data_IF_517547009610
#
_entry.id   IF_517547009610
#
_cell.length_a   1.000
_cell.length_b   1.000
_cell.length_c   1.000
_cell.angle_alpha   90.00
_cell.angle_beta   90.00
_cell.angle_gamma   90.00
#
_symmetry.space_group_name_H-M   'P 1'
#
loop_
_entity.id
_entity.type
_entity.pdbx_description
1 polymer ?
#
# COMPACT_ATOMS: atom_id res chain seq x y z
N UNK A 1 10.46 10.25 -23.67
CA UNK A 1 10.57 11.03 -22.31
C UNK A 1 9.15 12.01 -22.92
N UNK A 2 7.69 12.17 -22.20
CA UNK A 2 7.07 13.09 -22.22
C UNK A 2 7.95 14.34 -21.26
N UNK A 3 7.75 15.75 -21.91
CA UNK A 3 7.76 16.73 -20.89
C UNK A 3 7.41 17.58 -20.46
N UNK A 4 6.49 18.12 -18.94
CA UNK A 4 6.35 18.59 -18.32
C UNK A 4 6.14 19.77 -18.80
N UNK A 5 5.61 20.98 -18.95
CA UNK A 5 5.94 22.29 -19.02
C UNK A 5 5.35 23.14 -18.15
N UNK A 6 5.73 24.07 -17.33
CA UNK A 6 5.16 24.94 -16.26
C UNK A 6 5.55 26.09 -16.41
N UNK A 7 4.25 27.36 -16.94
CA UNK A 7 5.14 28.16 -16.71
C UNK A 7 4.09 29.44 -16.39
N UNK A 8 4.97 30.23 -14.98
CA UNK A 8 4.41 30.67 -14.20
C UNK A 8 5.09 32.16 -14.16
N UNK A 9 4.67 33.44 -14.32
CA UNK A 9 4.49 34.77 -14.78
C UNK A 9 4.12 35.86 -14.25
N UNK A 10 3.26 35.16 -13.16
CA UNK A 10 2.40 36.22 -12.30
C UNK A 10 1.50 36.75 -12.82
N UNK A 11 0.98 36.33 -14.29
CA UNK A 11 0.16 36.33 -14.66
C UNK A 11 -1.23 35.62 -14.87
N UNK A 12 -2.05 35.59 -13.99
CA UNK A 12 -3.39 35.05 -13.90
C UNK A 12 -3.98 34.08 -14.99
N UNK A 13 -4.14 35.25 -16.06
CA UNK A 13 -4.30 34.70 -17.54
C UNK A 13 -3.05 34.15 -18.39
N UNK A 14 -2.24 34.06 -18.10
CA UNK A 14 -1.61 33.02 -18.83
C UNK A 14 -0.43 32.20 -18.49
N UNK A 15 -0.49 31.96 -16.46
CA UNK A 15 0.14 31.09 -16.03
C UNK A 15 -0.59 29.83 -15.72
N UNK A 16 -0.32 28.54 -16.19
CA UNK A 16 -0.56 27.50 -16.47
C UNK A 16 0.73 26.32 -16.78
N UNK A 17 -0.33 25.05 -16.80
CA UNK A 17 0.62 23.78 -16.76
C UNK A 17 0.05 22.94 -17.65
N UNK A 18 1.46 22.23 -18.83
CA UNK A 18 0.79 21.74 -19.86
C UNK A 18 1.62 20.49 -19.72
N UNK A 19 0.51 19.44 -19.19
CA UNK A 19 0.81 17.87 -18.89
C UNK A 19 0.33 17.08 -19.81
N UNK A 20 1.06 16.37 -20.11
CA UNK A 20 0.57 14.93 -20.97
C UNK A 20 -0.59 14.63 -19.99
N UNK A 21 -1.79 13.18 -20.97
CA UNK A 21 -2.75 12.83 -20.21
C UNK A 21 -2.64 11.86 -19.57
N UNK A 22 -1.09 12.47 -18.55
CA UNK A 22 -0.98 11.30 -17.70
C UNK A 22 -1.50 11.34 -16.28
N UNK A 23 -1.73 10.87 -15.35
CA UNK A 23 -1.92 10.65 -14.03
C UNK A 23 -1.31 11.83 -12.96
N UNK A 24 -1.73 13.17 -12.90
CA UNK A 24 -1.73 14.28 -11.73
C UNK A 24 -2.13 13.34 -10.38
N UNK A 25 -1.11 13.19 -9.74
CA UNK A 25 -1.54 12.63 -8.31
C UNK A 25 -0.45 13.97 -7.05
N UNK A 26 -1.38 13.63 -6.15
CA UNK A 26 -1.03 14.74 -5.33
C UNK A 26 0.37 13.96 -4.26
N UNK A 27 0.91 14.50 -4.00
CA UNK A 27 2.21 13.73 -3.41
C UNK A 27 2.74 13.88 -2.13
N UNK A 28 1.47 13.48 -1.49
CA UNK A 28 0.97 13.49 0.00
C UNK A 28 0.18 12.78 0.77
N UNK A 29 0.03 12.10 -0.59
CA UNK A 29 -0.94 10.88 -0.09
C UNK A 29 -1.10 9.53 -0.69
N UNK A 30 -0.64 8.60 -0.29
CA UNK A 30 -0.76 7.54 -1.16
C UNK A 30 -1.08 6.28 0.03
N UNK A 31 -1.82 5.75 -0.71
CA UNK A 31 -1.68 4.01 -0.48
C UNK A 31 0.16 3.53 -0.73
N UNK A 32 0.08 2.25 -0.32
CA UNK A 32 1.48 1.63 0.47
C UNK A 32 0.98 0.27 -0.09
N UNK A 33 2.16 -0.31 -0.79
CA UNK A 33 2.01 -1.63 -1.00
C UNK A 33 3.55 -2.22 -0.38
N UNK A 34 3.34 -3.17 0.77
CA UNK A 34 4.50 -3.68 1.34
C UNK A 34 4.81 -5.11 1.22
N UNK A 35 5.98 -5.48 0.78
CA UNK A 35 6.01 -6.21 0.71
C UNK A 35 6.65 -7.18 2.11
N UNK A 36 6.15 -8.64 2.00
CA UNK A 36 6.58 -9.53 3.07
C UNK A 36 8.25 -9.32 3.38
N UNK A 37 8.74 -9.23 2.36
CA UNK A 37 10.76 -9.01 2.61
C UNK A 37 11.14 -7.71 3.11
N UNK A 38 9.70 -6.56 3.85
CA UNK A 38 9.97 -4.97 4.18
C UNK A 38 10.29 -4.22 3.38
N UNK A 39 10.11 -4.50 1.77
CA UNK A 39 9.98 -2.99 1.33
C UNK A 39 8.97 -2.60 0.71
N UNK A 40 8.93 -1.44 0.44
CA UNK A 40 7.66 -0.82 0.45
C UNK A 40 7.84 0.10 -1.40
N UNK A 41 6.65 0.41 -1.22
CA UNK A 41 6.35 1.37 -3.21
C UNK A 41 5.24 2.06 -2.61
N UNK A 42 5.47 3.22 -2.32
CA UNK A 42 3.88 4.39 -2.02
C UNK A 42 3.41 4.32 -3.73
N UNK A 43 2.49 4.34 -3.90
CA UNK A 43 1.25 4.25 -4.64
C UNK A 43 0.28 5.32 -5.20
N UNK A 44 0.01 5.75 -5.78
CA UNK A 44 -1.28 6.25 -6.62
C UNK A 44 -2.48 6.00 -6.04
N UNK A 45 -3.70 6.69 -5.16
CA UNK A 45 -4.87 6.09 -4.79
C UNK A 45 -5.83 5.53 -6.20
N UNK A 46 -5.15 6.18 -7.64
CA UNK A 46 -5.97 5.83 -8.64
C UNK A 46 -5.09 4.08 -8.90
N UNK A 47 -4.20 3.82 -8.68
CA UNK A 47 -3.61 2.53 -9.14
C UNK A 47 -4.01 1.80 -7.55
N UNK A 48 -3.86 2.19 -6.61
CA UNK A 48 -4.54 1.64 -6.10
C UNK A 48 -6.26 1.04 -6.10
N UNK A 49 -7.19 1.55 -6.69
CA UNK A 49 -8.38 1.35 -6.80
C UNK A 49 -7.85 0.27 -8.15
N UNK A 50 -7.55 0.62 -9.08
CA UNK A 50 -7.51 -0.49 -9.91
C UNK A 50 -6.58 -2.02 -9.21
N UNK A 51 -6.04 -1.91 -8.65
CA UNK A 51 -5.48 -3.40 -7.43
C UNK A 51 -6.84 -3.97 -6.70
N UNK A 52 -7.40 -2.80 -6.12
CA UNK A 52 -8.73 -3.19 -5.47
C UNK A 52 -9.80 -3.69 -6.50
N UNK A 53 -9.97 -3.51 -7.61
CA UNK A 53 -10.98 -3.50 -8.47
C UNK A 53 -10.53 -5.33 -8.68
N UNK A 54 -9.19 -5.07 -9.22
CA UNK A 54 -8.87 -6.58 -10.18
C UNK A 54 -8.73 -7.62 -8.41
N UNK A 55 -8.75 -7.41 -7.35
CA UNK A 55 -8.95 -8.16 -5.83
C UNK A 55 -10.28 -8.15 -5.80
N UNK A 56 -11.64 -8.31 -6.58
CA UNK A 56 -12.68 -8.05 -6.27
C UNK A 56 -13.29 -9.31 -5.60
N UNK A 57 -12.75 -10.67 -6.37
CA UNK A 57 -13.12 -12.33 -5.67
C UNK A 57 -12.30 -12.98 -4.87
N UNK A 58 -11.04 -12.17 -4.82
CA UNK A 58 -9.92 -13.11 -3.90
C UNK A 58 -9.30 -12.32 -3.02
N UNK A 59 -10.14 -10.69 -2.45
CA UNK A 59 -9.88 -9.86 -1.49
C UNK A 59 -10.14 -10.15 -0.25
N UNK A 60 -9.31 -10.00 0.54
CA UNK A 60 -9.47 -10.09 2.07
C UNK A 60 -8.76 -8.44 2.41
N UNK A 61 -9.36 -8.18 4.03
CA UNK A 61 -8.59 -7.48 4.19
C UNK A 61 -8.39 -7.86 6.04
N UNK A 62 -7.33 -7.24 6.95
CA UNK A 62 -7.04 -7.63 8.14
C UNK A 62 -6.44 -5.87 9.15
N UNK A 63 -6.95 -6.31 10.29
CA UNK A 63 -6.04 -4.90 10.65
C UNK A 63 -4.58 -5.22 10.97
N UNK A 64 -4.25 -4.16 11.06
CA UNK A 64 -2.63 -4.25 11.66
C UNK A 64 -2.33 -4.12 13.04
N UNK A 65 -2.65 -5.04 13.85
CA UNK A 65 -2.28 -4.69 14.94
C UNK A 65 -3.54 -4.09 15.65
N UNK A 66 -3.22 -3.17 16.64
CA UNK A 66 -4.69 -2.05 17.24
C UNK A 66 -4.35 -0.87 16.36
N UNK A 67 -3.48 -1.44 15.24
CA UNK A 67 -3.72 0.47 14.64
C UNK A 67 -5.00 0.73 13.63
N UNK A 68 -5.51 1.76 13.44
CA UNK A 68 -5.93 2.09 11.84
C UNK A 68 -5.44 1.77 10.82
N UNK A 69 -4.23 1.63 10.62
CA UNK A 69 -3.91 0.81 9.02
C UNK A 69 -5.08 -0.50 9.14
N UNK A 70 -5.26 -0.69 7.74
CA UNK A 70 -5.78 -1.87 7.06
C UNK A 70 -5.02 -2.56 5.84
N UNK A 71 -4.74 -3.44 6.10
CA UNK A 71 -4.00 -4.36 4.74
C UNK A 71 -5.05 -5.26 4.28
N UNK A 72 -5.17 -4.90 2.52
CA UNK A 72 -5.89 -5.59 1.83
C UNK A 72 -4.66 -6.52 1.01
N UNK A 73 -4.92 -7.73 0.98
CA UNK A 73 -4.56 -9.04 0.30
C UNK A 73 -5.11 -9.83 -0.50
N UNK A 74 -4.93 -10.68 -1.35
CA UNK A 74 -5.50 -11.78 -1.94
C UNK A 74 -5.39 -13.53 -1.22
N UNK A 75 -7.00 -13.49 -0.50
CA UNK A 75 -6.62 -14.74 0.33
C UNK A 75 -6.63 -16.08 -0.21
N UNK A 76 -6.66 -16.31 -1.52
CA UNK A 76 -6.49 -17.35 -1.66
C UNK A 76 -4.79 -17.73 -2.10
N UNK A 77 -3.98 -17.19 -1.37
CA UNK A 77 -2.15 -16.96 -1.24
C UNK A 77 -2.34 -17.16 0.55
N UNK A 78 -3.20 -17.58 1.55
CA UNK A 78 -2.72 -17.99 2.43
C UNK A 78 -2.54 -19.03 2.52
N UNK A 79 -1.63 -19.31 3.36
CA UNK A 79 -1.26 -20.87 4.15
C UNK A 79 -0.94 -21.21 5.77
N UNK A 80 -1.63 -21.83 5.93
CA UNK A 80 -1.47 -22.39 7.91
C UNK A 80 0.05 -22.72 7.85
N UNK A 81 0.30 -22.24 9.08
CA UNK A 81 1.57 -22.94 10.09
C UNK A 81 1.21 -22.72 11.59
N UNK A 82 1.85 -24.20 11.77
CA UNK A 82 1.47 -23.42 13.33
C UNK A 82 0.31 -22.97 14.35
N UNK A 83 -0.59 -23.06 13.59
CA UNK A 83 -2.22 -22.89 13.78
C UNK A 83 -2.53 -21.40 13.27
N UNK A 84 -1.20 -20.69 12.46
CA UNK A 84 -2.09 -19.43 12.38
C UNK A 84 -2.19 -19.38 11.07
N UNK A 85 -2.82 -17.89 10.58
CA UNK A 85 -2.84 -18.04 8.97
C UNK A 85 -1.52 -17.15 8.58
N UNK A 86 -0.98 -16.92 7.26
CA UNK A 86 0.01 -16.21 6.99
C UNK A 86 0.27 -16.38 5.48
N UNK A 87 0.80 -15.17 5.06
CA UNK A 87 0.80 -14.24 3.80
C UNK A 87 2.22 -14.39 3.63
N UNK A 88 2.83 -14.93 1.92
CA UNK A 88 3.80 -14.69 1.71
C UNK A 88 3.75 -14.12 0.17
N UNK A 89 4.41 -12.56 0.19
CA UNK A 89 3.91 -12.33 -0.98
C UNK A 89 3.94 -10.49 -0.51
N UNK A 90 3.45 -9.80 -0.70
CA UNK A 90 2.45 -8.28 -0.72
C UNK A 90 1.04 -7.79 -0.32
N UNK A 91 0.89 -6.60 0.38
CA UNK A 91 -0.11 -6.24 0.89
C UNK A 91 -0.21 -4.65 0.81
N UNK A 92 -1.63 -4.57 -0.08
CA UNK A 92 -2.17 -3.18 -0.42
C UNK A 92 -2.69 -2.70 1.11
N UNK A 93 -1.90 -1.49 1.27
CA UNK A 93 -2.27 -0.97 2.60
C UNK A 93 -2.78 0.64 2.79
N UNK A 94 -3.96 0.86 3.84
CA UNK A 94 -4.64 2.16 3.67
C UNK A 94 -4.84 2.61 5.03
N UNK A 95 -5.01 3.55 5.50
CA UNK A 95 -5.52 4.11 6.52
C UNK A 95 -6.80 4.02 6.44
N UNK A 96 -7.71 3.65 8.10
CA UNK A 96 -9.34 3.49 8.25
C UNK A 96 -9.58 4.64 9.06
N UNK A 97 -10.30 5.34 8.44
CA UNK A 97 -11.30 6.40 9.39
C UNK A 97 -13.08 6.14 9.32
N UNK A 98 -13.24 5.35 10.51
CA UNK A 98 -14.52 4.81 10.28
C UNK A 98 -14.72 4.06 9.22
N UNK A 99 -15.21 3.56 8.62
CA UNK A 99 -15.45 2.92 7.20
C UNK A 99 -15.25 3.50 5.91
N UNK A 100 -14.12 4.01 6.14
CA UNK A 100 -13.74 4.63 4.75
C UNK A 100 -11.89 4.31 4.72
N UNK A 101 -11.75 4.37 3.72
CA UNK A 101 -10.31 4.20 3.48
C UNK A 101 -9.62 5.21 2.99
N UNK A 102 -8.77 6.03 3.51
CA UNK A 102 -7.69 7.06 3.20
C UNK A 102 -6.44 6.41 3.14
N UNK A 103 -6.18 7.54 2.59
CA UNK A 103 -4.76 7.68 1.54
C UNK A 103 -3.82 8.02 3.02
N UNK A 104 -2.29 7.40 2.94
CA UNK A 104 -1.43 7.73 4.57
C UNK A 104 -0.69 8.45 4.05
N UNK A 105 -0.19 9.67 4.72
CA UNK A 105 0.38 10.33 4.50
C UNK A 105 2.01 10.11 4.85
N UNK A 106 2.47 11.23 4.37
CA UNK A 106 4.13 10.35 4.07
C UNK A 106 4.83 10.68 5.77
N UNK A 107 4.15 11.45 6.62
CA UNK A 107 4.77 11.07 8.15
C UNK A 107 4.62 10.50 8.73
N UNK A 108 3.50 9.37 8.45
CA UNK A 108 2.86 8.40 8.78
C UNK A 108 3.41 6.95 8.33
N UNK A 109 4.34 7.28 6.96
CA UNK A 109 4.41 6.05 6.68
C UNK A 109 5.92 4.67 7.99
N UNK A 110 6.70 6.22 8.40
CA UNK A 110 7.44 5.18 9.63
C UNK A 110 6.70 4.57 10.70
N UNK A 111 5.65 5.07 11.49
CA UNK A 111 4.59 4.30 12.11
C UNK A 111 3.58 3.19 11.23
N UNK A 112 3.45 2.84 10.47
CA UNK A 112 2.78 2.41 9.35
C UNK A 112 3.93 1.11 9.16
N UNK A 113 5.34 1.42 8.72
CA UNK A 113 6.31 0.11 8.75
C UNK A 113 6.65 -0.59 10.19
N UNK A 114 6.44 0.28 11.24
CA UNK A 114 6.93 -0.26 12.20
C UNK A 114 5.41 -1.21 12.83
N UNK A 115 3.87 -0.95 12.80
CA UNK A 115 3.21 -1.61 13.37
C UNK A 115 3.07 -2.79 12.42
N UNK A 116 3.79 -2.59 10.64
CA UNK A 116 3.34 -4.02 9.93
C UNK A 116 4.67 -4.99 10.21
N UNK A 117 6.02 -4.23 10.38
CA UNK A 117 7.13 -5.19 10.71
C UNK A 117 6.77 -6.06 11.84
N UNK A 118 6.05 -5.58 12.61
CA UNK A 118 5.35 -6.18 14.37
C UNK A 118 4.33 -7.61 13.61
N UNK A 119 4.00 -7.70 12.62
CA UNK A 119 3.04 -8.19 12.17
C UNK A 119 3.83 -9.80 11.23
N UNK A 120 5.59 -9.27 10.96
CA UNK A 120 6.40 -10.11 10.58
C UNK A 120 6.53 -11.38 11.32
N UNK A 121 6.47 -12.44 10.81
CA UNK A 121 7.40 -13.32 11.14
C UNK A 121 8.77 -14.42 10.58
N UNK A 122 9.55 -14.35 10.51
CA UNK A 122 10.34 -15.51 10.01
C UNK A 122 10.08 -16.91 10.18
N UNK A 123 9.93 -17.58 8.87
CA UNK A 123 9.46 -19.13 9.17
C UNK A 123 10.70 -19.67 8.73
N UNK A 124 10.71 -20.89 9.16
CA UNK A 124 11.62 -21.94 8.21
C UNK A 124 11.14 -22.84 7.31
N UNK A 125 11.34 -22.92 6.22
CA UNK A 125 10.57 -24.45 5.47
C UNK A 125 11.86 -25.51 5.12
N UNK A 126 12.60 -26.56 5.52
CA UNK A 126 13.22 -27.27 5.13
C UNK A 126 15.08 -26.15 5.57
N UNK A 127 15.68 -26.05 4.54
CA UNK A 127 16.81 -25.42 4.31
C UNK A 127 16.34 -23.85 3.83
N UNK A 128 15.07 -23.55 3.61
CA UNK A 128 14.93 -22.19 3.08
C UNK A 128 14.23 -21.33 4.62
N UNK A 129 14.65 -20.10 4.96
CA UNK A 129 14.15 -18.73 5.84
C UNK A 129 12.96 -18.25 4.75
N UNK A 130 12.18 -17.91 5.30
CA UNK A 130 11.60 -16.44 4.78
C UNK A 130 10.79 -15.79 5.26
N UNK A 131 9.89 -14.79 4.73
CA UNK A 131 9.42 -13.63 5.89
C UNK A 131 7.54 -13.96 5.75
N UNK A 132 7.04 -13.78 6.36
CA UNK A 132 5.63 -13.77 6.26
C UNK A 132 5.02 -13.02 7.24
N UNK A 133 3.78 -12.33 6.65
CA UNK A 133 2.48 -12.17 7.98
C UNK A 133 1.75 -12.31 8.50
N UNK A 134 1.44 -12.24 9.42
CA UNK A 134 0.23 -12.86 9.86
C UNK A 134 -0.97 -12.13 9.65
N UNK A 135 -1.99 -12.80 9.73
CA UNK A 135 -3.15 -12.29 9.26
C UNK A 135 -4.21 -12.98 10.16
N UNK A 136 -4.86 -11.80 10.64
CA UNK A 136 -6.13 -12.26 12.04
C UNK A 136 -7.39 -12.12 11.47
#
# INVERSE_FOLDING_TARGET
MEQITIDIQLDPIKDGIKVPETDVSRPDAHAVILGTNGKIRQISMKEAETILDQMATCGAGTHLGKSDYIAVYNKDKLFKAEGEEYLVGSVLIFQRAGNVLKAIPDDEIGDLLEVAMAQMDTLKAGDACFSAMRVD
#
